data_IF_204088659416
#
_entry.id   IF_204088659416
#
_cell.length_a   1.000
_cell.length_b   1.000
_cell.length_c   1.000
_cell.angle_alpha   90.00
_cell.angle_beta   90.00
_cell.angle_gamma   90.00
#
_symmetry.space_group_name_H-M   'P 1'
#
loop_
_entity.id
_entity.type
_entity.pdbx_description
1 polymer ?
#
# COMPACT_ATOMS: atom_id res chain seq x y z
N UNK A 1 8.49 28.56 40.11
CA UNK A 1 9.38 28.46 38.79
C UNK A 1 10.48 27.02 39.21
N UNK A 2 10.63 26.09 38.30
CA UNK A 2 10.67 26.05 36.94
C UNK A 2 10.03 25.19 36.23
N UNK A 3 8.75 24.99 35.08
CA UNK A 3 8.32 24.06 34.47
C UNK A 3 9.03 23.28 33.30
N UNK A 4 9.25 22.46 33.31
CA UNK A 4 10.06 21.70 32.39
C UNK A 4 9.41 21.74 31.55
N UNK A 5 9.73 22.48 30.53
CA UNK A 5 9.03 22.40 28.58
C UNK A 5 9.74 21.47 28.20
N UNK A 6 8.90 20.35 28.03
CA UNK A 6 8.29 19.37 27.31
C UNK A 6 8.60 19.72 26.01
N UNK A 7 9.89 19.36 25.57
CA UNK A 7 10.48 19.57 23.84
C UNK A 7 9.79 18.76 23.43
N UNK A 8 8.61 19.15 22.52
CA UNK A 8 7.79 18.75 21.58
C UNK A 8 8.79 17.98 20.28
N UNK A 9 8.93 16.62 20.04
CA UNK A 9 9.55 16.57 18.69
C UNK A 9 8.86 17.21 17.57
N UNK A 10 9.00 18.30 17.22
CA UNK A 10 8.52 18.52 15.73
C UNK A 10 9.26 17.91 14.75
N UNK A 11 8.99 16.72 14.60
CA UNK A 11 9.37 15.47 13.44
C UNK A 11 9.37 16.35 12.28
N UNK A 12 10.18 16.40 11.12
CA UNK A 12 10.06 17.01 10.14
C UNK A 12 9.08 16.19 9.54
N UNK A 13 8.36 16.74 8.63
CA UNK A 13 7.52 15.56 8.18
C UNK A 13 8.33 14.81 7.13
N UNK A 14 8.24 13.37 7.59
CA UNK A 14 8.45 12.58 6.82
C UNK A 14 7.96 11.66 5.44
N UNK A 15 7.94 11.99 4.44
CA UNK A 15 7.41 12.08 3.02
C UNK A 15 7.85 10.27 3.28
N UNK A 16 6.04 9.88 3.73
CA UNK A 16 5.70 8.60 3.44
C UNK A 16 5.75 7.89 2.17
N UNK A 17 6.36 7.34 1.19
CA UNK A 17 6.15 6.82 -0.01
C UNK A 17 5.15 5.58 0.34
N UNK A 18 3.72 6.05 -0.36
CA UNK A 18 2.63 5.03 -0.38
C UNK A 18 2.81 4.46 -1.85
N UNK A 19 3.04 2.96 -2.02
CA UNK A 19 2.74 2.06 -3.25
C UNK A 19 1.40 1.32 -3.34
N UNK A 20 1.07 0.80 -4.13
CA UNK A 20 0.24 0.38 -4.77
C UNK A 20 0.15 -1.00 -4.44
N UNK A 21 -0.21 -1.44 -3.89
CA UNK A 21 -0.06 -3.15 -2.57
C UNK A 21 -0.55 -4.09 -3.85
N UNK A 22 0.44 -4.63 -4.06
CA UNK A 22 0.20 -5.94 -5.03
C UNK A 22 0.88 -7.26 -4.48
N UNK A 23 -0.09 -8.40 -4.78
CA UNK A 23 -0.24 -9.18 -3.67
C UNK A 23 0.74 -10.11 -3.88
N UNK A 24 1.56 -10.89 -3.08
CA UNK A 24 2.87 -12.22 -3.80
C UNK A 24 2.20 -12.47 -4.71
N UNK A 25 1.32 -13.22 -4.10
CA UNK A 25 0.86 -14.14 -5.30
C UNK A 25 0.38 -13.68 -6.34
N UNK A 26 0.04 -12.37 -6.91
CA UNK A 26 -0.12 -12.15 -8.14
C UNK A 26 1.01 -11.70 -8.69
N UNK A 27 1.62 -11.47 -8.21
CA UNK A 27 3.43 -11.31 -8.48
C UNK A 27 3.91 -12.28 -9.12
N UNK A 28 4.06 -13.08 -8.11
CA UNK A 28 4.50 -14.67 -8.69
C UNK A 28 3.76 -15.26 -9.89
N UNK A 29 2.55 -15.14 -9.43
CA UNK A 29 1.56 -15.64 -11.22
C UNK A 29 1.81 -15.37 -12.28
N UNK A 30 1.78 -13.73 -12.19
CA UNK A 30 1.94 -12.84 -13.41
C UNK A 30 3.55 -12.67 -13.61
N UNK A 31 4.16 -12.91 -13.09
CA UNK A 31 5.88 -12.67 -12.96
C UNK A 31 5.71 -11.22 -13.31
N UNK A 32 5.49 -10.35 -12.08
CA UNK A 32 5.34 -8.76 -11.93
C UNK A 32 6.16 -8.00 -11.04
N UNK A 33 7.25 -7.34 -11.08
CA UNK A 33 8.77 -7.19 -10.86
C UNK A 33 8.71 -5.33 -10.76
N UNK A 34 7.62 -4.28 -10.99
CA UNK A 34 7.78 -3.42 -10.79
C UNK A 34 6.28 -2.48 -10.20
N UNK A 35 7.08 -1.26 -9.95
CA UNK A 35 5.58 -0.62 -8.98
C UNK A 35 4.76 -0.01 -10.32
N UNK A 36 3.77 0.26 -9.91
CA UNK A 36 2.25 0.33 -10.65
C UNK A 36 2.21 1.86 -10.58
N UNK A 37 2.28 2.64 -9.12
CA UNK A 37 1.99 3.75 -9.03
C UNK A 37 2.71 4.00 -7.39
N UNK A 38 3.44 5.06 -7.12
CA UNK A 38 3.96 6.14 -5.73
C UNK A 38 3.27 7.19 -5.75
N UNK A 39 3.51 7.44 -4.63
CA UNK A 39 2.76 8.58 -3.83
C UNK A 39 3.97 9.17 -2.82
N UNK A 40 3.73 10.41 -3.03
CA UNK A 40 4.84 10.94 -1.49
C UNK A 40 3.47 11.83 -1.30
N UNK A 41 2.28 12.19 -0.74
CA UNK A 41 1.17 12.76 -0.66
C UNK A 41 0.51 13.65 -1.24
N UNK A 42 1.14 13.76 -2.62
CA UNK A 42 0.57 15.23 -3.35
C UNK A 42 0.87 14.90 -4.83
N UNK A 43 1.56 13.70 -5.61
CA UNK A 43 1.69 13.24 -6.87
C UNK A 43 1.44 11.99 -6.99
N UNK A 44 1.09 11.17 -7.92
CA UNK A 44 0.50 9.77 -8.53
C UNK A 44 1.89 10.16 -9.70
N UNK A 45 3.25 8.83 -9.37
CA UNK A 45 3.45 9.12 -10.48
C UNK A 45 3.35 7.39 -11.61
N UNK A 46 2.24 7.53 -12.01
CA UNK A 46 1.55 6.61 -12.80
C UNK A 46 2.55 5.91 -13.82
N UNK A 47 2.80 4.82 -13.87
CA UNK A 47 3.67 4.21 -14.51
C UNK A 47 2.81 3.26 -15.70
N UNK A 48 2.37 3.92 -16.60
CA UNK A 48 1.65 3.60 -17.77
C UNK A 48 2.10 2.51 -18.22
N UNK A 49 3.13 2.17 -18.37
CA UNK A 49 3.52 1.24 -19.36
C UNK A 49 3.80 -0.20 -17.97
N UNK A 50 3.82 -0.15 -17.24
CA UNK A 50 4.00 -1.20 -16.16
C UNK A 50 2.16 -1.44 -16.11
N UNK A 51 1.63 -0.61 -16.19
CA UNK A 51 0.33 -1.22 -16.07
C UNK A 51 -0.27 -2.44 -17.50
N UNK A 52 0.45 -1.42 -18.61
CA UNK A 52 -0.12 -2.55 -19.60
C UNK A 52 1.02 -3.55 -19.95
N UNK A 53 1.87 -3.70 -19.10
CA UNK A 53 2.58 -4.53 -19.03
C UNK A 53 1.64 -5.38 -18.15
N UNK A 54 1.57 -5.23 -17.14
CA UNK A 54 0.93 -5.98 -16.32
C UNK A 54 -0.36 -6.41 -16.83
N UNK A 55 -1.27 -5.56 -17.50
CA UNK A 55 -2.57 -6.15 -18.04
C UNK A 55 -2.34 -7.38 -18.97
N UNK A 56 -1.13 -7.44 -19.96
CA UNK A 56 -0.53 -8.30 -21.15
C UNK A 56 -0.12 -9.49 -20.23
N UNK A 57 0.11 -9.45 -19.27
CA UNK A 57 1.10 -10.69 -18.58
C UNK A 57 -0.15 -11.32 -17.65
N UNK A 58 -1.52 -10.45 -17.06
CA UNK A 58 -2.26 -11.66 -16.99
C UNK A 58 -3.14 -11.66 -17.82
N UNK A 59 -3.26 -11.38 -18.95
CA UNK A 59 -4.11 -11.92 -20.11
C UNK A 59 -3.00 -13.04 -20.77
N UNK A 60 -1.92 -13.22 -21.07
CA UNK A 60 -1.09 -13.96 -21.53
C UNK A 60 -1.67 -15.52 -20.17
N UNK A 61 -1.66 -15.74 -19.67
CA UNK A 61 -1.52 -16.50 -18.51
C UNK A 61 -3.83 -16.98 -18.20
N UNK A 62 -4.46 -16.55 -18.50
CA UNK A 62 -6.16 -16.35 -18.50
C UNK A 62 -6.15 -17.07 -20.00
N UNK A 63 -7.44 -17.98 -19.72
CA UNK A 63 -7.75 -18.70 -20.70
C UNK A 63 -9.22 -17.70 -21.42
N UNK A 64 -8.83 -16.77 -21.69
CA UNK A 64 -9.73 -15.75 -22.92
C UNK A 64 -9.91 -16.42 -23.86
N UNK A 65 -10.00 -17.77 -24.24
CA UNK A 65 -10.51 -18.22 -25.40
C UNK A 65 -12.19 -18.62 -25.21
N UNK A 66 -11.96 -19.73 -23.70
CA UNK A 66 -13.21 -19.86 -22.94
C UNK A 66 -14.00 -18.63 -22.59
N UNK A 67 -13.29 -18.23 -21.44
CA UNK A 67 -13.91 -16.73 -20.64
C UNK A 67 -12.97 -15.34 -21.10
N UNK A 68 -13.81 -15.00 -22.19
CA UNK A 68 -13.45 -13.59 -22.62
C UNK A 68 -13.53 -12.17 -21.92
N UNK A 69 -14.20 -12.52 -21.19
CA UNK A 69 -15.00 -11.68 -19.89
C UNK A 69 -14.01 -11.26 -18.54
N UNK A 70 -13.15 -12.36 -18.69
CA UNK A 70 -11.89 -11.80 -17.92
C UNK A 70 -10.84 -11.28 -18.57
N UNK A 71 -10.75 -10.47 -19.64
CA UNK A 71 -10.24 -9.98 -19.91
C UNK A 71 -9.85 -8.81 -19.11
N UNK A 72 -8.65 -8.73 -18.88
CA UNK A 72 -7.67 -7.33 -18.52
C UNK A 72 -7.50 -6.04 -19.09
N UNK A 73 -8.05 -4.83 -19.04
CA UNK A 73 -7.42 -3.48 -19.84
C UNK A 73 -6.51 -3.07 -18.64
N UNK A 74 -5.50 -1.97 -19.89
CA UNK A 74 -5.16 -1.70 -18.80
C UNK A 74 -5.31 -0.16 -17.70
N UNK A 75 -6.30 0.06 -18.55
CA UNK A 75 -7.72 1.53 -18.12
C UNK A 75 -8.20 0.77 -16.72
N UNK A 76 -8.00 -0.34 -16.58
CA UNK A 76 -8.81 -0.55 -15.57
C UNK A 76 -8.05 -0.81 -14.13
N UNK A 77 -6.58 -1.18 -14.41
CA UNK A 77 -5.47 -1.57 -13.49
C UNK A 77 -5.25 0.16 -13.47
N UNK A 78 -5.66 1.11 -14.27
CA UNK A 78 -4.96 2.74 -14.12
C UNK A 78 -6.33 3.18 -13.05
N UNK A 79 -7.50 2.72 -13.37
CA UNK A 79 -8.62 3.19 -12.51
C UNK A 79 -8.62 2.66 -11.41
N UNK A 80 -8.25 1.39 -11.07
CA UNK A 80 -7.47 0.79 -9.51
C UNK A 80 -6.78 1.72 -8.91
N UNK A 81 -5.49 1.80 -9.75
CA UNK A 81 -4.71 2.84 -8.73
C UNK A 81 -4.95 4.20 -8.33
N UNK A 82 -5.80 4.97 -9.51
CA UNK A 82 -6.34 5.93 -9.07
C UNK A 82 -7.48 6.48 -8.00
N UNK A 83 -8.48 5.13 -7.71
CA UNK A 83 -9.11 4.93 -6.63
C UNK A 83 -8.48 4.17 -5.09
N UNK A 84 -7.36 3.79 -5.46
CA UNK A 84 -6.57 3.36 -4.21
C UNK A 84 -5.96 5.04 -3.84
N UNK A 85 -5.55 5.82 -4.74
CA UNK A 85 -4.84 7.23 -4.26
C UNK A 85 -6.18 8.26 -3.75
N UNK A 86 -7.41 8.10 -4.40
CA UNK A 86 -7.96 9.24 -3.61
C UNK A 86 -8.57 8.52 -2.28
N UNK A 87 -8.54 7.44 -2.37
CA UNK A 87 -8.81 6.55 -0.59
C UNK A 87 -7.46 7.08 0.11
N UNK A 88 -6.28 6.46 -0.29
CA UNK A 88 -5.41 7.49 0.69
C UNK A 88 -4.96 8.46 0.96
N UNK A 89 -5.35 9.35 0.03
CA UNK A 89 -5.40 11.22 0.03
C UNK A 89 -7.17 11.34 1.24
N UNK A 90 -8.01 10.50 1.10
CA UNK A 90 -8.76 10.61 2.43
C UNK A 90 -8.65 10.05 3.61
N UNK A 91 -8.10 9.59 3.46
CA UNK A 91 -7.27 8.86 4.53
C UNK A 91 -6.35 10.13 5.30
N UNK A 92 -5.79 10.31 4.67
CA UNK A 92 -4.61 11.64 4.82
C UNK A 92 -5.44 12.87 5.18
N UNK A 93 -6.71 13.22 4.67
CA UNK A 93 -7.17 14.11 5.27
C UNK A 93 -8.13 13.84 6.57
N UNK A 94 -8.63 12.49 6.64
CA UNK A 94 -9.47 12.27 8.29
C UNK A 94 -7.87 12.56 8.87
N UNK A 95 -6.86 12.28 9.17
CA UNK A 95 -5.30 11.84 9.93
C UNK A 95 -5.31 13.62 10.12
N UNK A 96 -5.23 14.48 9.88
CA UNK A 96 -4.91 15.86 9.90
C UNK A 96 -5.98 17.17 10.12
N UNK A 97 -7.21 16.27 10.08
CA UNK A 97 -8.04 17.65 10.25
C UNK A 97 -9.49 16.92 11.17
N UNK A 98 -9.57 15.32 11.25
CA UNK A 98 -10.44 14.89 12.07
C UNK A 98 -9.81 13.91 13.28
N UNK A 99 -8.55 13.44 13.41
CA UNK A 99 -8.21 12.58 13.55
C UNK A 99 -6.75 12.13 13.83
N UNK A 100 -5.65 13.19 14.43
CA UNK A 100 -4.59 12.88 14.07
C UNK A 100 -3.99 11.76 15.02
N UNK A 101 -4.14 11.42 15.81
CA UNK A 101 -3.83 10.19 16.72
C UNK A 101 -4.53 8.82 16.33
N UNK A 102 -5.29 8.61 14.94
CA UNK A 102 -6.57 7.58 14.68
C UNK A 102 -5.16 6.13 13.99
N UNK A 103 -4.61 6.40 13.85
CA UNK A 103 -3.51 5.04 13.82
C UNK A 103 -2.73 4.44 15.46
N UNK A 104 -2.32 5.42 15.88
CA UNK A 104 -1.85 5.10 17.23
C UNK A 104 -2.54 4.86 18.11
N UNK A 105 -3.95 5.67 18.22
CA UNK A 105 -4.94 4.84 19.22
C UNK A 105 -5.55 3.51 18.34
N UNK A 106 -5.72 3.51 17.76
CA UNK A 106 -6.41 1.90 17.25
C UNK A 106 -5.15 0.73 17.25
N UNK A 107 -4.09 1.08 16.92
CA UNK A 107 -3.30 0.23 17.37
C UNK A 107 -3.15 -0.12 18.77
N UNK A 108 -3.09 0.80 19.63
CA UNK A 108 -2.80 0.63 21.22
C UNK A 108 -4.56 0.17 21.85
N UNK A 109 -5.45 0.21 20.76
CA UNK A 109 -7.07 -0.25 21.55
C UNK A 109 -6.64 -1.77 20.71
N UNK A 110 -6.37 -2.41 19.28
CA UNK A 110 -6.43 -3.74 19.24
C UNK A 110 -5.02 -4.39 20.11
N UNK A 111 -4.12 -3.87 20.45
CA UNK A 111 -3.09 -4.45 21.55
C UNK A 111 -4.03 -4.90 22.38
N UNK A 112 -4.81 -3.60 23.34
CA UNK A 112 -5.63 -4.31 24.46
C UNK A 112 -6.51 -5.14 24.09
N UNK A 113 -7.30 -5.16 23.37
CA UNK A 113 -7.52 -6.65 22.94
C UNK A 113 -7.70 -8.37 22.58
N UNK A 114 -6.43 -7.34 22.18
CA UNK A 114 -5.94 -9.07 21.58
C UNK A 114 -4.55 -9.16 21.57
N UNK A 115 -4.00 -8.49 22.27
CA UNK A 115 -2.43 -9.06 22.69
C UNK A 115 -1.67 -7.87 21.44
N UNK A 116 -0.19 -7.85 22.06
CA UNK A 116 0.69 -7.19 21.31
C UNK A 116 1.36 -8.09 20.37
N UNK A 117 1.80 -9.68 20.71
CA UNK A 117 1.87 -10.54 19.73
C UNK A 117 0.81 -10.99 18.72
N UNK A 118 -0.36 -10.74 18.79
CA UNK A 118 -1.02 -11.23 17.80
C UNK A 118 -1.65 -10.17 16.59
N UNK A 119 -1.32 -8.68 17.42
CA UNK A 119 -1.56 -7.70 16.23
C UNK A 119 -0.13 -8.06 15.60
N UNK A 120 0.89 -7.82 16.25
CA UNK A 120 2.23 -7.55 15.51
C UNK A 120 2.35 -8.74 14.11
N UNK A 121 1.85 -9.94 14.76
CA UNK A 121 1.81 -11.16 13.67
C UNK A 121 1.05 -11.26 12.56
N UNK A 122 0.00 -10.18 12.57
CA UNK A 122 -1.13 -10.12 11.64
C UNK A 122 -0.22 -9.27 10.75
N UNK A 123 0.32 -8.10 11.34
CA UNK A 123 1.03 -7.01 10.98
C UNK A 123 2.13 -7.73 9.74
N UNK A 124 2.86 -8.66 10.12
CA UNK A 124 3.82 -9.56 9.33
C UNK A 124 2.82 -10.31 8.76
N UNK A 125 1.97 -10.75 9.19
CA UNK A 125 1.11 -11.84 8.02
C UNK A 125 1.28 -10.60 6.30
N UNK A 126 0.14 -9.74 6.96
CA UNK A 126 0.12 -8.34 6.32
C UNK A 126 0.72 -8.03 5.06
N UNK A 127 2.58 -7.91 5.37
CA UNK A 127 3.13 -7.55 4.89
C UNK A 127 4.17 -8.71 3.94
N UNK A 128 4.04 -10.00 4.81
CA UNK A 128 4.36 -11.20 3.71
C UNK A 128 3.35 -11.73 2.85
N UNK A 129 1.95 -11.34 2.74
CA UNK A 129 1.18 -11.42 1.84
C UNK A 129 0.74 -10.33 0.51
N UNK A 130 1.46 -8.96 0.78
CA UNK A 130 1.20 -7.93 0.48
C UNK A 130 2.16 -7.17 0.24
N UNK A 131 3.57 -7.57 -0.12
CA UNK A 131 4.85 -7.15 0.58
C UNK A 131 5.10 -5.44 -0.61
N UNK A 132 5.45 -4.64 0.34
CA UNK A 132 6.43 -3.46 -0.94
C UNK A 132 7.36 -4.00 -1.68
N UNK A 133 7.71 -3.40 -3.02
CA UNK A 133 8.84 -3.79 -3.70
C UNK A 133 9.94 -4.13 -3.16
N UNK A 134 10.79 -3.15 -2.06
CA UNK A 134 11.49 -3.89 -1.50
C UNK A 134 11.90 -5.65 -0.79
N UNK A 135 11.06 -5.45 -0.38
CA UNK A 135 10.42 -6.45 0.66
C UNK A 135 10.66 -7.86 -0.15
N UNK A 136 9.45 -7.53 -1.51
CA UNK A 136 8.99 -8.72 -2.11
C UNK A 136 10.52 -9.34 -3.00
N UNK A 137 11.40 -7.77 -3.69
CA UNK A 137 12.88 -8.53 -3.91
C UNK A 137 13.78 -8.90 -2.68
N UNK A 138 13.35 -8.88 -1.74
CA UNK A 138 14.62 -9.11 -0.88
C UNK A 138 16.22 -8.20 -0.72
N UNK A 139 15.64 -6.79 -1.04
CA UNK A 139 16.14 -5.95 -0.69
C UNK A 139 16.09 -5.40 1.03
N UNK A 140 14.77 -6.05 1.31
CA UNK A 140 14.59 -5.55 2.81
C UNK A 140 14.07 -6.67 3.58
N UNK A 141 14.42 -6.85 5.01
CA UNK A 141 13.41 -7.66 5.65
C UNK A 141 11.89 -7.54 5.79
N UNK A 142 10.79 -7.85 6.08
CA UNK A 142 9.58 -7.60 5.82
C UNK A 142 9.50 -7.07 7.85
#
# INVERSE_FOLDING_TARGET
MKTKTLKIFRGKTQEHVFEFHVSRKARDTYGFDDVLFTSTGHVIFANFRAARLFAHRMNAKRDLRAHPEQTVRAGQINAMGLIDEILHHVVALYRTTVAPGVFGDALVWLQAGLGEDEVGKTLLAFVKDFPPLAVYKGSVEP
#
